data_IF_132785096508
#
_entry.id   IF_132785096508
#
_cell.length_a   1.000
_cell.length_b   1.000
_cell.length_c   1.000
_cell.angle_alpha   90.00
_cell.angle_beta   90.00
_cell.angle_gamma   90.00
#
_symmetry.space_group_name_H-M   'P 1'
#
loop_
_entity.id
_entity.type
_entity.pdbx_description
1 polymer ?
#
# COMPACT_ATOMS: atom_id res chain seq x y z
N UNK A 1 43.53 -33.02 -27.08
CA UNK A 1 44.74 -32.30 -26.32
C UNK A 1 43.74 -31.09 -27.39
N UNK A 2 42.89 -30.21 -26.55
CA UNK A 2 42.54 -28.95 -27.52
C UNK A 2 42.43 -27.60 -27.48
N UNK A 3 42.26 -26.70 -28.54
CA UNK A 3 42.31 -25.95 -29.22
C UNK A 3 42.00 -24.40 -28.65
N UNK A 4 43.20 -23.72 -29.53
CA UNK A 4 43.31 -22.09 -29.44
C UNK A 4 42.54 -21.13 -28.92
N UNK A 5 43.08 -20.93 -27.88
CA UNK A 5 42.43 -19.40 -27.11
C UNK A 5 42.39 -18.39 -28.16
N UNK A 6 41.17 -17.75 -28.05
CA UNK A 6 40.38 -16.23 -28.92
C UNK A 6 39.74 -15.59 -27.85
N UNK A 7 40.75 -14.30 -28.44
CA UNK A 7 40.62 -13.40 -27.73
C UNK A 7 39.13 -12.27 -28.68
N UNK A 8 38.18 -11.96 -27.37
CA UNK A 8 37.01 -11.17 -27.67
C UNK A 8 37.00 -10.09 -26.57
N UNK A 9 37.06 -8.87 -26.63
CA UNK A 9 36.93 -8.32 -27.95
C UNK A 9 35.16 -6.85 -27.11
N UNK A 10 36.49 -6.58 -26.62
CA UNK A 10 35.13 -5.56 -25.22
C UNK A 10 34.24 -4.74 -26.28
N UNK A 11 33.15 -4.73 -26.00
CA UNK A 11 31.80 -4.12 -26.52
C UNK A 11 31.58 -2.74 -25.61
N UNK A 12 32.20 -1.58 -25.77
CA UNK A 12 32.14 -0.35 -25.46
C UNK A 12 30.27 -0.05 -25.44
N UNK A 13 29.62 0.11 -24.05
CA UNK A 13 28.49 0.67 -24.95
C UNK A 13 28.32 2.05 -24.45
N UNK A 14 28.23 2.59 -25.94
CA UNK A 14 28.29 4.35 -25.78
C UNK A 14 26.76 4.57 -25.31
N UNK A 15 27.30 5.56 -23.81
CA UNK A 15 25.93 6.36 -23.47
C UNK A 15 26.03 7.66 -24.46
N UNK A 16 24.70 7.64 -24.72
CA UNK A 16 23.69 8.81 -26.03
C UNK A 16 23.11 9.17 -24.96
N UNK A 17 23.39 10.45 -24.05
CA UNK A 17 22.76 11.33 -23.17
C UNK A 17 21.58 12.22 -24.64
N UNK A 18 20.28 12.22 -24.33
CA UNK A 18 19.34 12.92 -24.88
C UNK A 18 18.66 14.03 -23.96
N UNK A 19 18.77 15.41 -24.10
CA UNK A 19 18.06 16.45 -23.56
C UNK A 19 16.79 16.16 -22.90
N UNK A 20 16.44 16.27 -21.79
CA UNK A 20 14.75 16.64 -21.27
C UNK A 20 14.74 18.05 -21.45
N UNK A 21 13.54 18.66 -22.33
CA UNK A 21 13.22 19.75 -22.96
C UNK A 21 11.43 19.75 -22.34
N UNK A 22 11.38 20.38 -21.25
CA UNK A 22 9.95 20.62 -20.13
C UNK A 22 9.29 22.02 -21.56
N UNK A 23 8.41 21.45 -21.67
CA UNK A 23 7.48 22.37 -22.80
C UNK A 23 6.20 22.91 -21.38
N UNK A 24 6.14 24.05 -20.74
CA UNK A 24 4.81 24.43 -20.22
C UNK A 24 4.49 25.10 -20.66
N UNK A 25 3.26 24.77 -21.10
CA UNK A 25 2.19 25.83 -21.76
C UNK A 25 0.90 26.17 -20.38
N UNK A 26 1.02 27.42 -20.25
CA UNK A 26 0.51 28.28 -19.56
C UNK A 26 -0.84 28.71 -20.64
N UNK A 27 -1.87 28.77 -20.48
CA UNK A 27 -3.44 28.97 -20.68
C UNK A 27 -4.11 30.53 -20.19
N UNK A 28 -3.94 31.12 -20.76
CA UNK A 28 -4.39 33.01 -20.30
C UNK A 28 -5.65 32.85 -19.86
N UNK A 29 -5.57 33.97 -19.29
CA UNK A 29 -6.61 35.06 -18.59
C UNK A 29 -7.79 35.17 -19.38
N UNK A 30 -8.90 35.31 -18.68
CA UNK A 30 -10.23 36.16 -19.71
C UNK A 30 -11.35 35.35 -18.57
N UNK A 31 -11.94 36.34 -17.30
CA UNK A 31 -13.14 37.75 -17.55
C UNK A 31 -14.69 36.79 -17.49
N UNK A 32 -15.30 36.83 -16.63
CA UNK A 32 -16.85 37.27 -16.47
C UNK A 32 -17.56 36.29 -16.83
N UNK A 33 -18.59 35.51 -16.44
CA UNK A 33 -19.77 35.96 -16.18
C UNK A 33 -20.89 35.31 -14.94
N UNK A 34 -21.58 36.06 -14.53
CA UNK A 34 -22.81 35.97 -13.83
C UNK A 34 -23.74 34.65 -13.89
N UNK A 35 -24.44 33.81 -13.32
CA UNK A 35 -25.67 33.45 -13.07
C UNK A 35 -25.64 33.14 -11.86
N UNK A 36 -26.96 33.44 -10.80
CA UNK A 36 -27.62 32.66 -9.90
C UNK A 36 -28.69 32.21 -10.52
N UNK A 37 -28.43 31.01 -10.27
CA UNK A 37 -29.78 29.97 -9.90
C UNK A 37 -30.07 29.29 -8.83
N UNK A 38 -30.44 29.06 -7.77
CA UNK A 38 -31.62 28.29 -6.88
C UNK A 38 -31.63 26.65 -7.08
N UNK A 39 -30.94 26.60 -5.56
CA UNK A 39 -31.81 25.66 -4.60
C UNK A 39 -31.04 24.02 -5.06
N UNK A 40 -31.00 23.17 -4.25
CA UNK A 40 -31.47 23.47 -2.87
C UNK A 40 -30.64 22.73 -1.42
N UNK A 41 -31.10 23.04 -0.22
CA UNK A 41 -30.44 22.42 0.91
C UNK A 41 -29.56 21.18 0.63
N UNK A 42 -28.38 20.52 0.16
CA UNK A 42 -28.20 18.73 -0.34
C UNK A 42 -27.11 18.73 1.43
N UNK A 43 -27.41 17.89 1.81
CA UNK A 43 -27.15 17.16 2.65
C UNK A 43 -25.93 17.12 2.92
N UNK A 44 -25.32 17.59 4.45
CA UNK A 44 -24.01 17.62 4.65
C UNK A 44 -23.58 15.79 4.67
N UNK A 45 -23.04 15.67 3.73
CA UNK A 45 -22.18 14.71 3.83
C UNK A 45 -20.63 14.94 3.39
N UNK A 46 -19.60 15.21 4.01
CA UNK A 46 -18.81 15.24 3.87
C UNK A 46 -17.97 13.92 4.31
N UNK A 47 -18.05 13.59 2.64
CA UNK A 47 -16.80 12.00 2.51
C UNK A 47 -14.94 12.33 3.12
N UNK A 48 -14.90 12.49 4.15
CA UNK A 48 -13.51 12.81 4.08
C UNK A 48 -13.05 11.58 3.62
N UNK A 49 -12.74 11.36 2.61
CA UNK A 49 -11.57 10.94 1.26
C UNK A 49 -10.05 11.64 1.89
N UNK A 50 -9.79 10.91 2.43
CA UNK A 50 -8.07 11.04 3.27
C UNK A 50 -7.43 11.02 1.86
N UNK A 51 -6.67 12.09 1.56
CA UNK A 51 -5.97 11.76 0.14
C UNK A 51 -5.47 10.46 0.97
N UNK A 52 -4.36 10.08 -0.48
CA UNK A 52 -4.16 8.36 -0.95
C UNK A 52 -2.82 8.86 -0.25
N UNK A 53 -1.91 8.22 0.58
CA UNK A 53 -1.01 8.66 1.16
C UNK A 53 0.59 8.30 0.19
N UNK A 54 0.76 9.95 0.44
CA UNK A 54 2.22 10.14 -0.80
C UNK A 54 3.11 9.29 -0.78
N UNK A 55 3.26 8.49 0.72
CA UNK A 55 4.70 7.78 0.99
C UNK A 55 3.81 6.32 1.99
N UNK A 56 4.76 5.44 1.59
CA UNK A 56 4.65 4.64 2.49
C UNK A 56 5.67 4.33 3.71
N UNK A 57 5.25 4.36 4.57
CA UNK A 57 6.13 4.41 5.81
C UNK A 57 6.71 2.24 6.35
N UNK A 58 8.00 2.44 6.36
CA UNK A 58 8.66 1.15 6.67
C UNK A 58 8.35 1.22 8.19
N UNK A 59 7.32 0.28 8.20
CA UNK A 59 7.11 0.09 9.82
C UNK A 59 7.03 -1.15 9.74
N UNK A 60 7.55 -1.88 11.36
CA UNK A 60 7.67 -3.33 11.51
C UNK A 60 6.26 -3.54 12.08
N UNK A 61 4.90 -3.95 11.68
CA UNK A 61 4.04 -4.42 12.28
C UNK A 61 3.90 -5.64 12.85
N UNK A 62 5.26 -6.51 12.98
CA UNK A 62 5.38 -7.62 13.70
C UNK A 62 5.72 -7.53 15.08
N UNK A 63 6.74 -6.14 15.59
CA UNK A 63 7.32 -5.67 16.52
C UNK A 63 5.94 -5.62 17.38
N UNK A 64 4.91 -4.51 16.90
CA UNK A 64 3.69 -4.01 17.18
C UNK A 64 3.00 -4.75 17.93
N UNK A 65 2.50 -5.73 16.78
CA UNK A 65 1.69 -7.27 17.42
C UNK A 65 2.12 -8.15 18.62
N UNK A 66 3.96 -8.45 18.47
CA UNK A 66 4.49 -8.83 19.39
C UNK A 66 4.57 -8.26 21.05
N UNK A 67 4.63 -7.27 20.80
CA UNK A 67 4.95 -6.00 22.05
C UNK A 67 3.47 -4.90 22.17
N UNK A 68 2.20 -5.58 21.95
CA UNK A 68 1.51 -4.65 21.71
C UNK A 68 0.76 -3.98 23.23
N UNK A 69 1.38 -3.95 24.45
CA UNK A 69 0.56 -3.61 25.48
C UNK A 69 2.01 -2.83 26.10
N UNK A 70 3.29 -3.06 25.54
CA UNK A 70 4.35 -1.73 25.98
C UNK A 70 4.31 -1.13 24.66
N UNK A 71 3.83 -1.41 23.20
CA UNK A 71 3.88 -0.09 22.97
C UNK A 71 2.45 1.12 22.98
N UNK A 72 1.65 0.00 23.60
CA UNK A 72 0.54 0.79 24.04
C UNK A 72 0.74 1.82 25.13
N UNK A 73 1.33 1.11 26.21
CA UNK A 73 2.24 2.23 27.26
C UNK A 73 2.73 3.36 26.91
N UNK A 74 3.59 3.30 26.02
CA UNK A 74 4.58 3.72 25.58
C UNK A 74 4.02 5.42 24.65
N UNK A 75 3.09 4.80 24.14
CA UNK A 75 2.01 5.59 23.17
C UNK A 75 1.77 6.66 24.14
N UNK A 76 1.07 6.08 25.48
CA UNK A 76 0.20 6.86 26.57
C UNK A 76 1.65 7.66 27.53
N UNK A 77 2.69 7.42 27.43
CA UNK A 77 3.81 8.41 28.59
C UNK A 77 4.12 8.87 27.10
N UNK A 78 3.83 8.79 26.17
CA UNK A 78 4.23 10.37 24.83
C UNK A 78 3.13 10.90 25.06
N UNK A 79 2.07 10.53 25.41
CA UNK A 79 0.42 11.44 25.59
C UNK A 79 0.20 11.52 23.79
N UNK A 80 0.25 10.32 23.20
CA UNK A 80 0.20 10.08 21.47
C UNK A 80 -1.47 9.27 21.83
N UNK A 81 -2.11 10.03 21.04
CA UNK A 81 -3.61 9.27 20.93
C UNK A 81 -3.60 8.46 19.72
N UNK A 82 -3.22 7.33 19.97
CA UNK A 82 -2.75 5.99 19.21
C UNK A 82 -3.63 4.71 19.92
N UNK A 83 -4.55 3.61 19.44
CA UNK A 83 -5.09 2.15 19.66
C UNK A 83 -4.27 1.53 18.93
N UNK A 84 -3.60 0.95 19.73
CA UNK A 84 -2.42 -0.24 19.18
C UNK A 84 -2.95 -1.07 18.90
N UNK A 85 -4.87 -2.06 19.14
CA UNK A 85 -5.50 -2.63 19.13
C UNK A 85 -5.83 -2.49 17.88
N UNK A 86 -6.39 -1.74 17.43
CA UNK A 86 -7.02 -1.43 16.58
C UNK A 86 -6.02 -1.46 15.13
N UNK A 87 -4.29 -1.28 15.17
CA UNK A 87 -3.49 -1.43 14.41
C UNK A 87 -3.27 -2.87 14.31
N UNK A 88 -3.16 -3.62 15.23
CA UNK A 88 -3.00 -5.24 14.67
C UNK A 88 -4.27 -6.08 14.72
N UNK A 89 -5.27 -5.63 14.86
CA UNK A 89 -6.53 -5.94 14.09
C UNK A 89 -6.89 -6.27 12.58
N UNK A 90 -6.59 -4.89 12.70
CA UNK A 90 -6.00 -4.58 10.87
C UNK A 90 -4.72 -5.05 10.43
N UNK A 91 -4.03 -5.50 11.46
CA UNK A 91 -2.47 -6.14 10.82
C UNK A 91 -3.06 -7.87 10.18
N UNK A 92 -3.97 -8.55 11.50
CA UNK A 92 -4.11 -9.73 11.01
C UNK A 92 -5.37 -9.93 9.86
N UNK A 93 -6.24 -9.17 10.00
CA UNK A 93 -6.96 -9.04 8.82
C UNK A 93 -6.53 -8.30 7.74
N UNK A 94 -5.62 -7.78 6.99
CA UNK A 94 -4.90 -7.77 6.22
C UNK A 94 -3.74 -8.94 5.81
N UNK A 95 -3.14 -9.91 6.74
CA UNK A 95 -2.74 -10.95 6.70
C UNK A 95 -3.55 -12.08 6.13
N UNK A 96 -4.83 -12.08 6.12
CA UNK A 96 -5.59 -13.71 6.02
C UNK A 96 -6.08 -12.88 5.23
N UNK A 97 -6.56 -11.60 4.54
CA UNK A 97 -6.73 -11.23 2.87
C UNK A 97 -5.80 -11.41 2.26
N UNK A 98 -4.59 -11.31 2.48
CA UNK A 98 -3.73 -11.38 1.55
C UNK A 98 -3.45 -12.98 1.14
N UNK A 99 -3.74 -14.13 1.97
CA UNK A 99 -3.47 -15.32 1.73
C UNK A 99 -4.63 -15.63 1.22
N UNK A 100 -5.94 -15.02 1.25
CA UNK A 100 -7.27 -15.15 1.00
C UNK A 100 -6.78 -14.99 -1.10
N UNK A 101 -5.96 -13.79 -1.02
CA UNK A 101 -6.04 -13.26 -2.57
C UNK A 101 -5.04 -13.95 -3.33
N UNK A 102 -3.54 -14.82 -2.63
CA UNK A 102 -2.72 -15.47 -2.57
C UNK A 102 -3.24 -17.01 -3.20
N UNK A 103 -4.02 -17.72 -2.53
CA UNK A 103 -4.61 -19.02 -2.70
C UNK A 103 -4.98 -18.62 -4.07
N UNK A 104 -6.37 -17.16 -4.53
CA UNK A 104 -7.26 -17.15 -5.46
C UNK A 104 -6.10 -16.41 -7.09
N UNK A 105 -4.77 -16.45 -6.70
CA UNK A 105 -4.01 -16.10 -7.72
C UNK A 105 -3.59 -17.66 -7.95
N UNK A 106 -3.09 -18.52 -7.18
CA UNK A 106 -2.91 -19.97 -7.42
C UNK A 106 -3.77 -20.40 -7.95
N UNK A 107 -5.16 -20.92 -7.95
CA UNK A 107 -6.11 -21.47 -8.23
C UNK A 107 -6.64 -20.47 -9.75
N UNK A 108 -6.65 -19.38 -10.35
CA UNK A 108 -6.39 -18.99 -11.22
C UNK A 108 -5.34 -19.08 -12.16
N UNK A 109 -3.63 -19.33 -11.78
CA UNK A 109 -2.75 -19.91 -12.49
C UNK A 109 -2.93 -21.57 -12.87
N UNK A 110 -3.68 -22.09 -11.79
CA UNK A 110 -3.95 -23.65 -12.16
C UNK A 110 -4.96 -23.56 -13.28
N UNK A 111 -5.81 -23.33 -13.09
CA UNK A 111 -7.47 -23.04 -14.36
C UNK A 111 -6.58 -22.63 -15.48
N UNK A 112 -5.63 -21.85 -15.65
CA UNK A 112 -4.77 -21.01 -16.91
C UNK A 112 -3.72 -22.15 -17.05
N UNK A 113 -3.50 -22.87 -16.13
CA UNK A 113 -2.75 -24.44 -17.03
C UNK A 113 -3.72 -25.64 -17.08
N UNK A 114 -4.82 -26.02 -16.76
CA UNK A 114 -5.67 -26.78 -17.09
C UNK A 114 -5.87 -26.44 -18.46
N UNK A 115 -6.12 -25.21 -19.20
CA UNK A 115 -6.48 -24.62 -20.38
C UNK A 115 -5.49 -25.05 -21.54
N UNK A 116 -4.53 -25.52 -20.88
CA UNK A 116 -3.29 -25.45 -22.00
C UNK A 116 -2.86 -27.23 -22.58
N UNK A 117 -4.30 -27.64 -22.48
CA UNK A 117 -4.41 -29.17 -22.53
C UNK A 117 -5.86 -29.20 -23.99
N UNK A 118 -5.39 -30.28 -25.15
CA UNK A 118 -6.84 -30.64 -25.59
C UNK A 118 -7.69 -31.08 -24.72
N UNK A 119 -8.87 -30.50 -25.12
CA UNK A 119 -10.51 -30.94 -23.91
C UNK A 119 -11.56 -30.77 -24.92
N UNK A 120 -12.21 -30.96 -24.23
CA UNK A 120 -14.15 -31.30 -25.20
C UNK A 120 -13.90 -29.91 -24.93
N UNK A 121 -14.80 -29.41 -25.84
CA UNK A 121 -15.76 -27.82 -25.82
C UNK A 121 -16.37 -27.43 -24.63
N UNK A 122 -16.68 -28.20 -24.26
CA UNK A 122 -18.02 -28.03 -22.92
C UNK A 122 -17.00 -27.75 -21.43
N UNK A 123 -15.97 -28.52 -21.30
CA UNK A 123 -14.64 -28.75 -20.18
C UNK A 123 -14.22 -27.52 -20.52
N UNK A 124 -13.80 -27.02 -21.70
CA UNK A 124 -13.03 -25.43 -22.05
C UNK A 124 -13.89 -24.26 -21.61
N UNK A 125 -15.11 -24.28 -22.31
CA UNK A 125 -16.38 -23.12 -22.11
C UNK A 125 -16.30 -22.98 -20.21
N UNK A 126 -16.71 -24.55 -19.64
CA UNK A 126 -16.84 -24.30 -18.17
C UNK A 126 -15.19 -23.34 -16.85
N UNK A 127 -14.59 -23.95 -17.44
CA UNK A 127 -12.90 -23.34 -16.92
C UNK A 127 -13.55 -21.77 -17.35
N UNK A 128 -13.38 -21.55 -18.60
CA UNK A 128 -13.71 -19.83 -18.62
C UNK A 128 -14.74 -19.12 -18.08
N UNK A 129 -15.62 -19.86 -17.56
CA UNK A 129 -16.83 -19.25 -16.44
C UNK A 129 -15.40 -19.03 -15.57
N UNK A 130 -15.32 -20.47 -14.89
CA UNK A 130 -14.47 -20.10 -13.53
C UNK A 130 -13.44 -19.17 -13.54
N UNK A 131 -12.99 -18.70 -14.35
CA UNK A 131 -11.72 -18.17 -14.58
C UNK A 131 -12.19 -16.55 -14.81
N UNK A 132 -13.17 -16.43 -15.52
CA UNK A 132 -13.94 -14.79 -15.19
C UNK A 132 -14.50 -14.93 -13.65
N UNK A 133 -14.76 -15.92 -13.28
CA UNK A 133 -15.77 -15.66 -12.00
C UNK A 133 -14.32 -15.39 -10.59
N UNK A 134 -13.08 -15.90 -10.88
CA UNK A 134 -11.98 -15.98 -9.79
C UNK A 134 -11.13 -14.44 -10.32
N UNK A 135 -11.34 -14.08 -11.58
CA UNK A 135 -10.86 -12.29 -12.12
C UNK A 135 -11.76 -11.71 -11.18
N UNK A 136 -12.94 -11.60 -11.20
CA UNK A 136 -14.37 -10.64 -10.66
C UNK A 136 -13.69 -10.47 -8.98
N UNK A 137 -13.96 -11.56 -8.22
CA UNK A 137 -13.51 -11.97 -7.35
C UNK A 137 -11.86 -11.46 -6.63
N UNK A 138 -11.00 -11.74 -7.39
CA UNK A 138 -9.96 -11.05 -6.99
C UNK A 138 -9.58 -9.63 -7.39
N UNK A 139 -10.45 -8.82 -8.36
CA UNK A 139 -10.44 -7.99 -8.03
C UNK A 139 -11.53 -6.91 -7.20
N UNK A 140 -12.18 -7.24 -6.39
CA UNK A 140 -12.56 -7.01 -5.03
C UNK A 140 -11.70 -7.49 -3.96
N UNK A 141 -11.52 -8.54 -3.94
CA UNK A 141 -10.41 -8.58 -2.66
C UNK A 141 -9.60 -8.00 -3.02
N UNK A 142 -8.51 -7.38 -4.02
CA UNK A 142 -7.47 -6.83 -4.37
C UNK A 142 -7.95 -4.91 -3.88
N UNK A 143 -8.79 -4.61 -4.63
CA UNK A 143 -9.10 -3.12 -3.83
C UNK A 143 -9.50 -3.54 -1.97
N UNK A 144 -10.45 -3.95 -1.39
CA UNK A 144 -10.28 -4.42 -0.11
C UNK A 144 -8.99 -4.08 0.51
N UNK A 145 -7.78 -5.55 -0.04
CA UNK A 145 -7.05 -5.25 0.57
C UNK A 145 -5.84 -4.04 -0.10
N UNK A 146 -6.16 -2.94 -0.79
CA UNK A 146 -5.72 -1.88 -0.96
C UNK A 146 -6.01 -0.80 -0.20
N UNK A 147 -7.63 -1.05 0.06
CA UNK A 147 -7.84 -0.19 1.18
C UNK A 147 -7.62 -0.31 2.85
N UNK A 148 -7.51 -1.69 3.31
CA UNK A 148 -6.95 -2.13 4.46
C UNK A 148 -5.73 -1.56 4.81
N UNK A 149 -4.68 -1.76 3.78
CA UNK A 149 -3.23 -1.46 4.27
C UNK A 149 -2.99 0.04 3.94
N UNK A 150 -4.00 1.02 3.00
CA UNK A 150 -4.10 2.50 3.27
C UNK A 150 -4.18 2.85 4.79
N UNK A 151 -5.36 2.30 5.53
CA UNK A 151 -5.58 2.59 6.98
C UNK A 151 -4.70 1.76 7.50
N UNK A 152 -4.25 0.63 7.54
CA UNK A 152 -3.26 0.18 8.59
C UNK A 152 -1.90 0.60 8.41
N UNK A 153 -1.69 1.35 7.54
CA UNK A 153 -0.59 2.14 7.40
C UNK A 153 -0.50 4.09 8.35
N UNK A 154 -1.81 4.10 8.03
CA UNK A 154 -2.32 5.65 8.39
C UNK A 154 -2.49 5.77 9.73
N UNK A 155 -2.82 4.58 10.87
CA UNK A 155 -2.80 4.23 11.95
C UNK A 155 -1.44 3.99 12.27
N UNK A 156 -0.32 2.69 11.57
CA UNK A 156 0.94 2.89 12.13
C UNK A 156 2.00 4.04 11.66
N UNK A 157 1.34 5.29 11.31
CA UNK A 157 2.36 5.92 11.06
C UNK A 157 2.07 7.16 12.65
N UNK A 158 1.14 6.95 13.11
CA UNK A 158 1.17 7.61 14.72
C UNK A 158 1.87 7.19 15.26
N UNK A 159 2.02 5.66 15.83
CA UNK A 159 2.86 5.25 16.79
C UNK A 159 4.33 6.32 16.72
N UNK A 160 4.57 6.49 18.02
CA UNK A 160 5.36 6.95 18.12
C UNK A 160 6.52 6.09 18.20
N UNK A 161 7.78 6.08 17.98
CA UNK A 161 9.25 5.14 18.26
C UNK A 161 9.38 4.58 19.61
N UNK A 162 10.13 3.98 19.85
CA UNK A 162 10.31 3.35 21.19
C UNK A 162 11.17 4.16 22.06
N UNK A 163 10.78 4.29 23.29
CA UNK A 163 11.30 5.17 24.44
C UNK A 163 13.03 4.09 24.53
N UNK A 164 14.11 4.58 25.16
CA UNK A 164 14.91 4.14 25.43
C UNK A 164 14.78 4.00 27.32
N UNK A 165 14.95 2.91 28.11
CA UNK A 165 14.80 2.72 29.25
C UNK A 165 15.31 3.53 30.32
N UNK A 166 16.52 4.39 29.77
CA UNK A 166 16.97 5.31 31.04
C UNK A 166 16.00 7.02 30.86
N UNK A 167 15.22 7.12 29.95
CA UNK A 167 14.24 8.48 29.86
C UNK A 167 13.35 8.66 30.76
N UNK A 168 13.63 9.38 31.59
CA UNK A 168 12.95 9.61 32.75
C UNK A 168 11.31 9.90 32.40
N UNK A 169 10.43 9.35 33.12
CA UNK A 169 8.80 9.40 32.41
C UNK A 169 8.31 10.55 32.99
N UNK A 170 7.65 11.15 32.56
CA UNK A 170 7.29 12.87 33.12
C UNK A 170 7.35 14.06 31.94
N UNK A 171 6.51 14.86 32.07
CA UNK A 171 6.55 16.27 31.32
C UNK A 171 8.01 17.06 31.21
N UNK A 172 7.60 18.24 30.46
CA UNK A 172 9.14 19.33 30.98
C UNK A 172 9.80 19.26 31.79
N UNK A 173 9.03 18.28 33.41
CA UNK A 173 9.36 19.09 34.70
C UNK A 173 10.61 18.04 34.90
N UNK A 174 10.73 16.13 34.15
CA UNK A 174 11.62 15.50 34.44
C UNK A 174 12.78 15.41 33.49
N UNK A 175 12.59 16.63 32.41
CA UNK A 175 13.69 16.59 31.96
C UNK A 175 15.07 16.47 32.08
N UNK A 176 15.93 15.98 32.09
CA UNK A 176 17.44 15.33 32.35
C UNK A 176 18.11 16.62 31.27
N UNK A 177 18.32 17.90 31.98
CA UNK A 177 19.40 19.01 31.88
C UNK A 177 20.83 18.51 31.38
N UNK A 178 21.33 18.23 30.40
CA UNK A 178 22.91 17.76 29.57
C UNK A 178 23.60 18.56 30.11
N UNK A 179 24.25 18.28 31.32
CA UNK A 179 25.57 19.20 32.16
C UNK A 179 26.86 18.73 31.27
#
# INVERSE_FOLDING_TARGET
PAAASLVRGGRGRAFVAAPRARAVKEPETASASSNASSAPATSSSESTSSPPLAWRAAIDFKKIRDNAEATQTNANNRAASVDVSAVVAAYEAYQTLKGTVDELRERRNVNAKSMKGKMDKEKRDALIEEGKALKDELAGLEQELGALETTMQIEGQKIPNDTHPDVPIGGEEGAALRR
#
